data_IF_040034809514
#
_entry.id   IF_040034809514
#
_cell.length_a   1.000
_cell.length_b   1.000
_cell.length_c   1.000
_cell.angle_alpha   90.00
_cell.angle_beta   90.00
_cell.angle_gamma   90.00
#
_symmetry.space_group_name_H-M   'P 1'
#
loop_
_entity.id
_entity.type
_entity.pdbx_description
1 polymer ?
#
# COMPACT_ATOMS: atom_id res chain seq x y z
N UNK A 1 -16.63 -17.89 9.57
CA UNK A 1 -17.53 -17.15 10.43
C UNK A 1 -18.90 -16.29 9.69
N UNK A 2 -18.07 -15.87 8.56
CA UNK A 2 -18.77 -15.29 7.11
C UNK A 2 -19.33 -16.13 6.14
N UNK A 3 -18.96 -17.51 5.76
CA UNK A 3 -18.80 -18.73 4.91
C UNK A 3 -19.21 -17.52 3.47
N UNK A 4 -18.14 -16.83 2.88
CA UNK A 4 -18.10 -16.47 1.80
C UNK A 4 -17.81 -17.28 0.29
N UNK A 5 -17.86 -17.03 -0.57
CA UNK A 5 -17.91 -17.77 -1.92
C UNK A 5 -16.43 -17.32 -2.24
N UNK A 6 -15.55 -18.74 -1.89
CA UNK A 6 -13.85 -18.32 -2.43
C UNK A 6 -13.78 -18.58 -3.95
N UNK A 7 -12.91 -17.98 -4.84
CA UNK A 7 -12.83 -18.56 -6.08
C UNK A 7 -11.02 -18.19 -6.34
N UNK A 8 -10.67 -19.18 -6.38
CA UNK A 8 -8.93 -19.47 -6.56
C UNK A 8 -8.50 -19.13 -8.10
N UNK A 9 -7.99 -18.46 -8.37
CA UNK A 9 -7.45 -18.01 -9.48
C UNK A 9 -5.82 -18.64 -9.83
N UNK A 10 -5.63 -19.03 -10.76
CA UNK A 10 -4.01 -19.72 -11.24
C UNK A 10 -3.50 -18.37 -12.02
N UNK A 11 -3.08 -17.50 -10.79
CA UNK A 11 -2.18 -16.63 -11.72
C UNK A 11 -1.35 -15.88 -10.48
N UNK A 12 -0.78 -14.96 -10.71
CA UNK A 12 0.06 -13.83 -9.68
C UNK A 12 -1.02 -12.55 -9.23
N UNK A 13 -0.71 -12.15 -8.51
CA UNK A 13 -1.65 -10.59 -7.98
C UNK A 13 -2.12 -9.73 -9.20
N UNK A 14 -0.89 -9.02 -9.65
CA UNK A 14 -1.11 -8.39 -11.10
C UNK A 14 -2.80 -8.79 -12.22
N UNK A 15 -2.46 -10.63 -12.50
CA UNK A 15 -3.45 -11.05 -13.16
C UNK A 15 -4.30 -11.26 -12.59
N UNK A 16 -5.07 -11.41 -11.33
CA UNK A 16 -6.05 -10.96 -10.32
C UNK A 16 -6.41 -10.11 -10.62
N UNK A 17 -5.57 -9.11 -10.16
CA UNK A 17 -6.48 -7.48 -10.01
C UNK A 17 -7.05 -7.16 -11.30
N UNK A 18 -6.49 -6.89 -12.44
CA UNK A 18 -6.68 -7.19 -13.96
C UNK A 18 -8.25 -7.67 -14.11
N UNK A 19 -8.43 -9.24 -13.93
CA UNK A 19 -9.23 -9.97 -14.06
C UNK A 19 -10.51 -8.77 -13.23
N UNK A 20 -10.39 -9.02 -12.07
CA UNK A 20 -11.31 -8.41 -11.06
C UNK A 20 -11.76 -7.21 -11.80
N UNK A 21 -11.12 -5.84 -12.36
CA UNK A 21 -11.15 -4.85 -13.16
C UNK A 21 -12.15 -5.26 -14.49
N UNK A 22 -12.04 -6.48 -14.93
CA UNK A 22 -12.36 -6.87 -16.42
C UNK A 22 -14.08 -7.06 -15.69
N UNK A 23 -14.64 -8.12 -14.50
CA UNK A 23 -15.68 -7.57 -13.67
C UNK A 23 -16.14 -6.94 -13.23
N UNK A 24 -15.47 -6.33 -12.52
CA UNK A 24 -15.75 -4.91 -11.72
C UNK A 24 -16.52 -3.97 -13.60
N UNK A 25 -15.88 -3.91 -14.22
CA UNK A 25 -16.49 -3.20 -15.78
C UNK A 25 -17.45 -3.66 -15.73
N UNK A 26 -17.41 -5.65 -16.31
CA UNK A 26 -18.39 -5.94 -17.28
C UNK A 26 -20.16 -6.30 -16.55
N UNK A 27 -19.97 -6.60 -15.08
CA UNK A 27 -21.13 -7.17 -14.18
C UNK A 27 -21.51 -5.87 -13.00
N UNK A 28 -20.71 -4.64 -12.92
CA UNK A 28 -20.84 -3.69 -12.19
C UNK A 28 -20.79 -3.95 -10.48
N UNK A 29 -19.58 -5.00 -10.04
CA UNK A 29 -19.36 -5.84 -8.68
C UNK A 29 -18.28 -4.26 -7.80
N UNK A 30 -18.82 -4.32 -7.26
CA UNK A 30 -17.97 -3.33 -6.20
C UNK A 30 -16.96 -4.64 -5.72
N UNK A 31 -15.72 -4.06 -6.10
CA UNK A 31 -14.33 -4.72 -5.52
C UNK A 31 -13.08 -3.71 -4.40
N UNK A 32 -13.46 -3.76 -3.46
CA UNK A 32 -12.46 -2.72 -2.31
C UNK A 32 -11.24 -2.35 -2.98
N UNK A 33 -10.22 -3.43 -3.59
CA UNK A 33 -9.29 -2.53 -3.85
C UNK A 33 -9.00 -2.02 -5.15
N UNK A 34 -10.09 -2.17 -6.24
CA UNK A 34 -10.34 -1.84 -7.63
C UNK A 34 -11.12 -0.31 -7.53
N UNK A 35 -12.45 -0.21 -7.53
CA UNK A 35 -13.48 0.48 -7.70
C UNK A 35 -13.84 1.16 -6.40
N UNK A 36 -13.90 0.21 -5.50
CA UNK A 36 -14.09 1.21 -3.58
C UNK A 36 -12.94 1.54 -3.37
N UNK A 37 -11.93 2.03 -4.11
CA UNK A 37 -10.60 2.22 -3.51
C UNK A 37 -10.23 3.51 -2.42
N UNK A 38 -11.15 4.38 -2.83
CA UNK A 38 -10.47 5.64 -2.02
C UNK A 38 -11.06 5.04 -0.34
N UNK A 39 -12.28 4.09 -0.12
CA UNK A 39 -12.35 3.71 1.52
C UNK A 39 -11.37 3.00 1.58
N UNK A 40 -10.79 1.55 1.08
CA UNK A 40 -9.42 0.98 1.32
C UNK A 40 -8.49 1.52 1.24
N UNK A 41 -8.31 2.63 0.45
CA UNK A 41 -7.22 4.02 0.85
C UNK A 41 -7.53 4.15 2.22
N UNK A 42 -8.75 5.06 2.67
CA UNK A 42 -8.47 6.12 3.74
C UNK A 42 -8.35 4.97 4.69
N UNK A 43 -9.18 4.07 4.51
CA UNK A 43 -9.17 2.79 6.16
C UNK A 43 -7.58 2.29 6.59
N UNK A 44 -6.46 2.58 5.16
CA UNK A 44 -4.98 1.75 5.53
C UNK A 44 -4.41 3.14 6.73
N UNK A 45 -4.91 4.58 6.66
CA UNK A 45 -4.38 5.55 7.24
C UNK A 45 -4.75 4.74 9.10
N UNK A 46 -5.42 4.16 9.45
CA UNK A 46 -6.12 3.63 10.85
C UNK A 46 -4.34 2.95 11.62
N UNK A 47 -3.27 2.30 10.98
CA UNK A 47 -2.38 2.36 11.27
C UNK A 47 -1.43 3.45 11.19
N UNK A 48 -1.20 4.53 10.97
CA UNK A 48 -0.57 5.24 11.51
C UNK A 48 -1.25 6.17 12.49
N UNK A 49 -2.60 5.89 12.78
CA UNK A 49 -3.23 6.83 14.05
C UNK A 49 -2.75 5.63 15.21
N UNK A 50 -2.85 4.38 14.80
CA UNK A 50 -2.39 3.69 15.86
C UNK A 50 -1.19 3.77 16.69
N UNK A 51 -0.09 3.47 15.17
CA UNK A 51 1.72 3.95 15.90
C UNK A 51 1.69 5.31 16.74
N UNK A 52 1.08 5.99 16.48
CA UNK A 52 0.90 7.74 16.73
C UNK A 52 0.42 7.21 18.66
N UNK A 53 -0.86 6.34 18.33
CA UNK A 53 -1.67 6.45 19.96
C UNK A 53 -1.05 5.77 21.06
N UNK A 54 -0.29 4.18 20.27
CA UNK A 54 0.76 3.16 21.06
C UNK A 54 1.87 4.27 21.62
N UNK A 55 2.45 5.53 20.71
CA UNK A 55 3.44 5.62 21.44
C UNK A 55 3.37 6.93 22.16
N UNK A 56 1.90 7.08 23.26
CA UNK A 56 1.92 7.85 23.91
C UNK A 56 1.33 9.26 22.88
N UNK A 57 0.78 9.49 21.65
CA UNK A 57 0.79 10.54 20.78
C UNK A 57 1.77 11.23 20.29
N UNK A 58 2.82 10.70 19.90
CA UNK A 58 3.77 10.93 19.63
C UNK A 58 4.24 10.58 18.23
N UNK A 59 5.06 11.43 17.54
CA UNK A 59 5.23 10.69 16.04
C UNK A 59 6.60 9.77 16.79
N UNK A 60 6.85 8.84 15.71
CA UNK A 60 8.03 8.14 16.07
C UNK A 60 9.22 8.70 15.38
N UNK A 61 10.62 8.43 15.16
CA UNK A 61 11.44 9.13 14.29
C UNK A 61 12.32 8.65 13.02
N UNK A 62 11.19 7.00 13.18
CA UNK A 62 11.79 6.45 11.27
C UNK A 62 10.45 5.18 11.64
N UNK A 63 9.97 4.99 10.51
CA UNK A 63 9.19 4.03 10.24
C UNK A 63 9.76 3.39 9.12
N UNK A 64 9.70 1.76 9.10
CA UNK A 64 10.00 0.79 8.48
C UNK A 64 8.96 0.08 8.07
N UNK A 65 8.47 0.44 6.76
CA UNK A 65 7.16 -0.16 6.68
C UNK A 65 7.20 -1.34 5.47
N UNK A 66 6.31 -2.26 5.47
CA UNK A 66 6.59 -3.03 3.86
C UNK A 66 6.25 -2.35 2.70
N UNK A 67 6.66 -2.37 1.84
CA UNK A 67 5.99 -1.46 0.32
C UNK A 67 6.01 -2.36 -0.71
N UNK A 68 4.94 -2.67 -0.78
CA UNK A 68 3.85 -3.81 -1.74
C UNK A 68 3.54 -2.29 -3.32
N UNK A 69 2.28 -1.96 -3.26
CA UNK A 69 1.77 -1.11 -3.90
C UNK A 69 1.94 0.51 -3.73
N UNK A 70 2.72 0.15 -2.89
CA UNK A 70 2.69 1.81 -1.87
C UNK A 70 1.61 2.59 -0.98
N UNK A 71 0.46 1.80 -1.52
CA UNK A 71 -0.42 2.42 -0.57
C UNK A 71 -0.62 2.74 1.03
N UNK A 72 -0.29 1.37 1.25
CA UNK A 72 -0.35 1.59 3.02
C UNK A 72 1.11 2.44 3.30
N UNK A 73 2.04 2.53 2.89
CA UNK A 73 3.26 3.52 3.20
C UNK A 73 3.19 4.69 2.96
N UNK A 74 2.18 5.07 1.90
CA UNK A 74 2.05 6.57 2.18
C UNK A 74 0.54 7.03 2.72
N UNK A 75 -0.18 6.21 3.14
CA UNK A 75 -1.46 6.23 4.33
C UNK A 75 -0.82 6.35 5.47
N UNK A 76 0.29 5.95 5.93
CA UNK A 76 0.91 6.38 7.14
C UNK A 76 1.24 7.50 7.50
N UNK A 77 2.06 7.57 5.97
CA UNK A 77 2.47 9.20 6.24
C UNK A 77 1.29 10.05 6.22
N UNK A 78 -0.03 10.22 4.99
CA UNK A 78 -0.64 10.89 5.32
C UNK A 78 -1.20 10.82 6.86
N UNK A 79 -1.90 9.67 7.46
CA UNK A 79 -2.36 9.76 9.06
C UNK A 79 -1.40 10.37 9.80
N UNK A 80 -0.57 10.52 9.73
CA UNK A 80 0.61 11.36 10.75
C UNK A 80 0.07 12.76 10.23
N UNK A 81 0.37 13.48 8.84
CA UNK A 81 0.17 14.59 8.56
C UNK A 81 -1.39 15.27 9.18
N UNK A 82 -2.19 14.39 8.89
CA UNK A 82 -3.79 14.86 9.22
C UNK A 82 -3.28 15.06 11.11
N UNK A 83 -3.12 14.27 12.06
CA UNK A 83 -2.83 14.38 13.39
C UNK A 83 -2.27 15.22 13.38
N UNK A 84 -1.42 15.66 12.92
CA UNK A 84 -0.07 17.19 12.94
C UNK A 84 -1.39 18.18 12.52
N UNK A 85 -2.41 17.59 11.59
CA UNK A 85 -3.29 19.35 11.01
C UNK A 85 -4.53 19.59 12.18
N UNK A 86 -4.56 18.41 12.58
CA UNK A 86 -6.04 18.99 13.28
C UNK A 86 -5.37 19.07 14.71
N UNK A 87 -3.92 19.18 15.39
CA UNK A 87 -3.50 19.52 16.42
C UNK A 87 -3.14 18.61 17.38
N UNK A 88 -3.64 17.24 17.39
CA UNK A 88 -3.47 15.89 18.15
C UNK A 88 -2.13 15.72 18.39
N UNK A 89 -0.66 15.35 17.45
CA UNK A 89 0.55 15.38 17.75
C UNK A 89 1.51 16.79 17.22
N UNK A 90 2.69 16.55 18.24
CA UNK A 90 3.17 17.91 17.52
C UNK A 90 4.39 17.47 16.29
N UNK A 91 4.35 18.11 15.33
CA UNK A 91 4.95 18.14 14.09
C UNK A 91 6.67 17.58 14.09
N UNK A 92 6.95 16.62 14.07
CA UNK A 92 7.98 16.33 13.95
C UNK A 92 8.47 15.83 12.38
N UNK A 93 9.58 15.76 11.75
CA UNK A 93 10.24 14.84 11.02
C UNK A 93 10.61 13.88 10.94
N UNK A 94 9.77 12.64 10.41
CA UNK A 94 9.55 11.32 10.24
C UNK A 94 10.37 10.91 9.24
N UNK A 95 11.57 10.06 9.84
CA UNK A 95 12.24 8.86 8.35
C UNK A 95 11.64 8.21 7.89
N UNK A 96 10.93 7.97 6.54
CA UNK A 96 10.34 6.88 5.46
C UNK A 96 11.21 6.02 5.23
N UNK A 97 11.18 4.62 5.24
CA UNK A 97 12.08 3.50 4.47
C UNK A 97 11.15 2.60 4.36
N UNK A 98 10.99 2.55 2.93
CA UNK A 98 9.85 1.37 2.57
C UNK A 98 10.85 -0.05 2.23
N UNK A 99 9.90 -1.07 2.59
CA UNK A 99 11.19 -2.28 2.50
C UNK A 99 10.54 -3.17 1.29
N UNK A 100 11.40 -3.76 0.74
CA UNK A 100 10.37 -4.77 -0.53
C UNK A 100 11.25 -5.69 -1.08
N UNK A 101 10.85 -7.11 -1.49
CA UNK A 101 11.45 -8.23 -1.78
C UNK A 101 12.74 -8.05 -2.75
N UNK A 102 14.08 -8.48 -2.85
CA UNK A 102 14.96 -8.06 -3.96
C UNK A 102 14.21 -8.82 -5.08
N UNK A 103 14.01 -10.11 -5.17
CA UNK A 103 13.16 -10.08 -6.39
C UNK A 103 11.66 -9.72 -7.02
N UNK A 104 10.93 -8.69 -6.20
CA UNK A 104 10.05 -7.99 -6.75
C UNK A 104 10.47 -6.53 -5.75
N UNK A 105 10.96 -5.56 -6.48
CA UNK A 105 11.24 -4.26 -6.34
C UNK A 105 11.32 -2.97 -6.89
N UNK A 106 10.22 -2.79 -7.73
CA UNK A 106 10.35 -2.11 -8.56
C UNK A 106 10.47 -0.42 -8.21
N UNK A 107 10.08 -0.21 -6.92
CA UNK A 107 9.69 0.84 -6.54
C UNK A 107 10.94 1.60 -5.68
N UNK A 108 11.87 0.37 -4.87
CA UNK A 108 12.92 0.58 -4.47
C UNK A 108 14.06 1.07 -5.90
N UNK A 109 14.13 0.48 -6.97
CA UNK A 109 14.72 0.45 -8.26
C UNK A 109 14.27 2.08 -8.79
N UNK A 110 12.72 2.33 -9.18
CA UNK A 110 12.73 3.88 -9.32
C UNK A 110 13.86 4.93 -8.71
N UNK A 111 13.55 4.54 -7.16
CA UNK A 111 13.96 5.35 -6.45
C UNK A 111 15.36 5.93 -6.33
N UNK A 112 15.73 4.24 -6.46
CA UNK A 112 17.42 4.30 -6.73
C UNK A 112 18.00 4.58 -7.59
N UNK A 113 17.00 4.83 -8.77
CA UNK A 113 18.00 5.59 -10.21
C UNK A 113 17.26 6.87 -10.90
N UNK A 114 16.56 7.33 -9.45
CA UNK A 114 15.87 8.63 -9.36
C UNK A 114 15.11 8.74 -10.44
N UNK A 115 14.17 7.85 -11.05
CA UNK A 115 12.86 7.60 -11.89
C UNK A 115 11.65 8.49 -11.30
N UNK A 116 11.09 9.27 -12.48
CA UNK A 116 9.79 9.95 -11.39
C UNK A 116 9.05 8.70 -12.10
N UNK A 117 9.16 7.40 -12.76
CA UNK A 117 8.08 6.41 -12.63
C UNK A 117 8.46 4.79 -12.73
N UNK A 118 7.90 4.03 -12.51
CA UNK A 118 8.02 2.84 -12.18
C UNK A 118 7.80 1.78 -13.21
N UNK A 119 9.11 1.01 -13.16
CA UNK A 119 9.40 -0.23 -14.80
C UNK A 119 8.62 -1.32 -13.79
N UNK A 120 7.66 -1.90 -14.92
CA UNK A 120 7.09 -3.39 -13.71
C UNK A 120 7.89 -4.28 -14.22
N UNK A 121 7.81 -5.21 -12.90
CA UNK A 121 8.80 -6.45 -12.63
C UNK A 121 7.97 -7.78 -12.92
N UNK A 122 8.39 -8.64 -13.34
CA UNK A 122 7.89 -9.91 -12.87
C UNK A 122 8.32 -10.35 -11.65
N UNK A 123 7.59 -11.03 -10.57
CA UNK A 123 7.94 -10.95 -9.14
C UNK A 123 8.32 -12.75 -9.40
N UNK A 124 9.53 -12.67 -8.59
CA UNK A 124 9.96 -13.90 -8.13
C UNK A 124 10.69 -13.64 -6.60
N UNK A 125 10.01 -14.21 -5.69
CA UNK A 125 9.71 -13.85 -4.41
C UNK A 125 9.30 -14.97 -3.55
N UNK A 126 9.28 -15.30 -2.37
CA UNK A 126 8.72 -16.15 -1.21
C UNK A 126 7.48 -15.35 -0.50
N UNK A 127 7.95 -14.07 -0.63
CA UNK A 127 7.37 -12.86 -0.04
C UNK A 127 6.16 -12.79 -1.07
N UNK A 128 4.87 -13.70 -0.82
CA UNK A 128 3.93 -13.60 -1.96
C UNK A 128 2.79 -12.35 -1.79
N UNK A 129 2.79 -12.27 -0.39
CA UNK A 129 1.76 -10.99 -0.19
C UNK A 129 2.28 -9.61 -0.79
N UNK A 130 3.44 -9.23 -0.60
CA UNK A 130 4.12 -8.11 -1.10
C UNK A 130 4.73 -7.97 -2.99
N UNK A 131 4.25 -9.57 -3.28
CA UNK A 131 4.82 -9.26 -4.70
C UNK A 131 4.29 -8.84 -5.94
N UNK A 132 4.08 -7.28 -5.80
CA UNK A 132 3.40 -6.41 -6.18
C UNK A 132 4.31 -6.06 -7.47
N UNK A 133 4.37 -6.87 -8.68
CA UNK A 133 5.26 -6.13 -9.67
C UNK A 133 4.98 -4.92 -10.55
N UNK A 134 3.39 -4.73 -10.87
CA UNK A 134 3.21 -3.30 -11.18
C UNK A 134 2.25 -2.63 -10.06
N UNK A 135 2.94 -1.71 -9.54
CA UNK A 135 2.23 -1.07 -8.27
C UNK A 135 1.71 -0.16 -8.86
N UNK A 136 0.40 0.45 -7.97
CA UNK A 136 -0.51 1.32 -8.77
C UNK A 136 -0.77 2.57 -7.74
N UNK A 137 -0.03 2.50 -6.53
CA UNK A 137 0.30 3.75 -6.21
C UNK A 137 1.79 4.01 -5.14
N UNK A 138 2.78 3.66 -5.87
CA UNK A 138 4.03 3.87 -6.14
C UNK A 138 4.57 4.99 -6.64
N UNK A 139 4.20 5.54 -7.32
CA UNK A 139 4.71 7.01 -8.18
C UNK A 139 4.30 8.14 -7.06
N UNK A 140 3.66 8.27 -5.86
CA UNK A 140 3.25 9.18 -5.02
C UNK A 140 4.58 9.32 -3.80
#
# INVERSE_FOLDING_TARGET
IYSPTVMAVQGNYDQVNRLCSEVANTHGWGFVNINLRPYYSEGSKTLGYEVAEQLGWQLPDHIVAPLASGSLFTKIYKGFREFVEVGLVEDKAVRFSGAQAEGCSPIAKAFQEGRDFISPVKPSTIAKSIAIGNPADGVY
#
